data_IF_722751993222
#
_entry.id   IF_722751993222
#
_cell.length_a   1.000
_cell.length_b   1.000
_cell.length_c   1.000
_cell.angle_alpha   90.00
_cell.angle_beta   90.00
_cell.angle_gamma   90.00
#
_symmetry.space_group_name_H-M   'P 1'
#
loop_
_entity.id
_entity.type
_entity.pdbx_description
1 polymer ?
#
# COMPACT_ATOMS: atom_id res chain seq x y z
N UNK A 1 7.75 -15.00 14.93
CA UNK A 1 8.53 -13.75 14.59
C UNK A 1 9.67 -13.96 13.65
N UNK A 2 9.58 -13.41 12.73
CA UNK A 2 10.59 -13.44 11.50
C UNK A 2 11.91 -12.60 11.81
N UNK A 3 13.23 -12.90 11.48
CA UNK A 3 14.18 -11.41 11.77
C UNK A 3 15.03 -11.81 10.87
N UNK A 4 15.31 -10.33 10.45
CA UNK A 4 16.23 -10.54 9.59
C UNK A 4 17.40 -9.38 9.88
N UNK A 5 18.89 -9.01 9.34
CA UNK A 5 19.47 -8.64 9.35
C UNK A 5 19.55 -6.70 9.24
N UNK A 6 19.47 -5.85 10.15
CA UNK A 6 19.48 -4.43 9.64
C UNK A 6 20.48 -3.75 8.62
N UNK A 7 20.13 -3.41 7.73
CA UNK A 7 21.47 -2.59 6.83
C UNK A 7 22.15 -1.83 7.80
N UNK A 8 23.51 -1.88 7.23
CA UNK A 8 24.46 -0.21 7.92
C UNK A 8 25.17 -0.98 8.94
N UNK A 9 25.28 -2.35 9.55
CA UNK A 9 26.21 -3.26 9.58
C UNK A 9 27.05 -4.33 9.30
N UNK A 10 28.31 -4.31 9.65
CA UNK A 10 28.82 -5.51 9.11
C UNK A 10 30.16 -6.10 9.67
N UNK A 11 30.18 -7.43 9.81
CA UNK A 11 31.27 -8.12 10.34
C UNK A 11 32.72 -7.80 10.14
N UNK A 12 33.51 -7.77 11.23
CA UNK A 12 34.95 -7.18 10.74
C UNK A 12 35.73 -8.29 11.89
N UNK A 13 36.96 -8.83 11.79
CA UNK A 13 37.48 -9.10 12.60
C UNK A 13 39.04 -8.31 13.01
N UNK A 14 38.79 -8.22 14.44
CA UNK A 14 39.92 -7.20 14.52
C UNK A 14 40.56 -8.31 15.59
N UNK A 15 42.09 -8.24 15.29
CA UNK A 15 43.10 -9.29 15.92
C UNK A 15 42.15 -10.22 16.16
N UNK A 16 41.84 -11.06 17.47
CA UNK A 16 41.19 -12.24 17.66
C UNK A 16 39.62 -12.13 18.21
N UNK A 17 38.97 -10.95 17.82
CA UNK A 17 37.52 -10.71 18.37
C UNK A 17 36.82 -10.60 16.64
N UNK A 18 35.34 -10.83 16.85
CA UNK A 18 34.48 -10.25 16.04
C UNK A 18 34.02 -9.60 16.19
N UNK A 19 33.68 -8.10 15.64
CA UNK A 19 33.14 -7.40 15.63
C UNK A 19 31.38 -7.35 14.91
N UNK A 20 30.67 -6.79 15.30
CA UNK A 20 29.85 -6.18 14.04
C UNK A 20 29.72 -4.78 14.86
N UNK A 21 29.99 -4.24 13.48
CA UNK A 21 30.87 -2.47 13.61
C UNK A 21 29.20 -1.99 12.52
N UNK A 22 28.95 -0.46 12.94
CA UNK A 22 27.90 0.16 11.90
C UNK A 22 28.81 0.93 10.95
N UNK A 23 28.23 1.02 9.82
CA UNK A 23 28.54 1.92 8.75
C UNK A 23 27.54 2.90 8.14
N UNK A 24 27.59 3.63 7.44
CA UNK A 24 26.82 4.30 6.81
C UNK A 24 25.92 5.33 7.83
N UNK A 25 24.98 5.31 7.41
CA UNK A 25 23.48 6.03 7.77
C UNK A 25 24.18 5.53 9.89
N UNK A 26 23.93 4.46 10.30
CA UNK A 26 24.04 3.71 11.83
C UNK A 26 25.25 4.47 12.21
N UNK A 27 26.48 5.05 11.63
CA UNK A 27 27.34 6.02 11.97
C UNK A 27 27.16 7.52 12.43
N UNK A 28 26.34 7.74 11.66
CA UNK A 28 25.70 9.12 12.10
C UNK A 28 24.48 9.44 12.78
N UNK A 29 23.66 7.84 12.78
CA UNK A 29 22.88 7.93 14.35
C UNK A 29 23.66 7.79 15.61
N UNK A 30 25.23 7.42 15.48
CA UNK A 30 25.45 7.62 16.57
C UNK A 30 25.59 5.80 17.29
N UNK A 31 25.35 4.85 16.36
CA UNK A 31 25.22 3.43 16.96
C UNK A 31 26.48 2.87 17.15
N UNK A 32 26.68 2.33 17.87
CA UNK A 32 27.69 1.51 18.21
C UNK A 32 27.79 0.21 17.75
N UNK A 33 29.34 -0.35 17.68
CA UNK A 33 29.44 -1.52 17.23
C UNK A 33 29.20 -3.13 18.76
N UNK A 34 29.57 -3.66 18.36
CA UNK A 34 29.09 -5.31 19.81
C UNK A 34 30.69 -6.10 18.98
N UNK A 35 30.70 -6.43 19.99
CA UNK A 35 31.71 -7.88 20.15
C UNK A 35 30.61 -9.58 19.84
N UNK A 36 31.25 -9.94 18.89
CA UNK A 36 30.41 -10.82 18.77
C UNK A 36 31.39 -12.30 18.96
N UNK A 37 30.85 -13.50 19.62
CA UNK A 37 31.11 -14.93 19.91
C UNK A 37 31.22 -15.54 18.88
N UNK A 38 31.57 -17.25 18.43
CA UNK A 38 31.62 -17.24 17.03
C UNK A 38 30.14 -17.88 17.10
N UNK A 39 29.23 -18.26 18.34
CA UNK A 39 27.85 -18.42 17.87
C UNK A 39 27.00 -17.46 17.11
N UNK A 40 26.95 -16.62 17.63
CA UNK A 40 26.38 -14.89 17.16
C UNK A 40 27.08 -14.86 15.68
N UNK A 41 28.64 -14.90 15.77
CA UNK A 41 29.04 -15.00 14.47
C UNK A 41 28.31 -15.87 13.31
N UNK A 42 28.09 -16.65 13.40
CA UNK A 42 27.33 -17.89 12.94
C UNK A 42 26.00 -17.45 12.82
N UNK A 43 24.89 -16.91 13.59
CA UNK A 43 23.71 -16.76 13.54
C UNK A 43 23.68 -15.65 12.91
N UNK A 44 24.73 -14.76 12.97
CA UNK A 44 24.22 -13.87 12.06
C UNK A 44 24.59 -13.75 10.73
N UNK A 45 25.63 -14.78 10.45
CA UNK A 45 25.79 -15.16 8.79
C UNK A 45 24.58 -15.82 8.23
N UNK A 46 24.51 -16.73 9.16
CA UNK A 46 23.32 -17.70 8.86
C UNK A 46 21.88 -16.53 8.11
N UNK A 47 21.11 -15.54 8.84
CA UNK A 47 20.84 -14.83 8.76
C UNK A 47 20.88 -13.87 7.89
N UNK A 48 21.74 -13.88 7.06
CA UNK A 48 22.32 -12.94 6.21
C UNK A 48 22.21 -13.45 5.24
N UNK A 49 22.50 -15.28 4.95
CA UNK A 49 22.30 -16.04 3.43
C UNK A 49 21.05 -16.08 3.53
N UNK A 50 20.59 -16.35 4.46
CA UNK A 50 18.62 -16.40 4.54
C UNK A 50 18.26 -15.39 3.83
N UNK A 51 18.57 -14.21 4.31
CA UNK A 51 17.64 -12.86 4.05
C UNK A 51 16.84 -12.96 5.44
N UNK A 52 15.99 -14.03 5.75
CA UNK A 52 15.31 -13.53 6.89
C UNK A 52 15.44 -15.47 7.48
N UNK A 53 14.86 -15.33 8.57
CA UNK A 53 14.47 -16.50 9.44
C UNK A 53 13.88 -16.67 10.31
N UNK A 54 12.81 -17.29 10.65
CA UNK A 54 12.65 -17.81 12.19
C UNK A 54 13.52 -17.98 13.30
N UNK A 55 13.29 -17.82 14.36
CA UNK A 55 13.69 -18.27 15.80
C UNK A 55 14.22 -19.92 15.93
N UNK A 56 12.77 -20.60 15.17
CA UNK A 56 13.08 -21.60 15.12
C UNK A 56 14.02 -22.00 14.25
N UNK A 57 14.07 -22.25 12.94
CA UNK A 57 14.71 -21.96 11.91
C UNK A 57 16.39 -21.77 12.51
N UNK A 58 16.83 -20.58 13.40
CA UNK A 58 18.09 -19.90 13.57
C UNK A 58 18.36 -21.06 14.86
N UNK A 59 17.48 -22.10 15.48
CA UNK A 59 17.75 -22.55 16.67
C UNK A 59 18.33 -24.58 15.84
N UNK A 60 17.27 -24.47 14.54
CA UNK A 60 17.55 -26.23 13.77
C UNK A 60 18.94 -25.77 13.35
N UNK A 61 19.36 -24.49 12.64
CA UNK A 61 20.92 -24.32 11.79
C UNK A 61 21.75 -24.51 13.00
N UNK A 62 21.86 -24.19 14.49
CA UNK A 62 22.72 -24.19 15.40
C UNK A 62 22.78 -25.43 15.82
N UNK A 63 21.79 -26.52 16.11
CA UNK A 63 22.25 -27.75 16.27
C UNK A 63 22.48 -28.47 15.25
N UNK A 64 22.27 -28.43 13.90
CA UNK A 64 23.13 -28.64 12.91
C UNK A 64 24.35 -28.58 12.78
N UNK A 65 24.89 -27.12 13.31
CA UNK A 65 26.14 -26.79 13.04
C UNK A 65 27.14 -27.79 14.28
N UNK A 66 26.66 -27.45 15.36
CA UNK A 66 27.47 -28.14 16.46
C UNK A 66 27.11 -29.09 16.85
N UNK A 67 26.39 -30.44 15.86
CA UNK A 67 26.13 -31.68 15.79
C UNK A 67 24.81 -31.73 17.41
N UNK A 68 24.30 -31.30 17.84
CA UNK A 68 23.27 -31.32 19.43
C UNK A 68 22.23 -32.35 18.51
N UNK A 69 21.78 -33.14 20.30
CA UNK A 69 20.65 -33.87 19.76
C UNK A 69 19.46 -32.42 20.34
N UNK A 70 18.50 -33.55 19.65
CA UNK A 70 16.93 -33.16 19.40
C UNK A 70 16.70 -32.70 20.95
N UNK A 71 16.75 -33.00 22.01
CA UNK A 71 16.21 -33.19 23.01
C UNK A 71 17.01 -31.42 23.87
N UNK A 72 17.99 -30.84 23.01
CA UNK A 72 18.43 -29.56 23.48
C UNK A 72 17.43 -28.34 22.73
N UNK A 73 16.75 -28.76 21.61
CA UNK A 73 16.38 -27.72 20.84
C UNK A 73 15.20 -26.79 21.67
N UNK A 74 14.90 -27.02 22.83
CA UNK A 74 14.16 -26.24 23.78
C UNK A 74 15.30 -24.81 24.21
N UNK A 75 16.48 -25.38 25.21
CA UNK A 75 17.80 -24.88 25.25
C UNK A 75 17.94 -23.80 24.57
N UNK A 76 18.55 -24.72 23.44
CA UNK A 76 18.82 -23.62 22.12
C UNK A 76 18.23 -22.40 21.99
N UNK A 77 16.50 -22.35 21.56
CA UNK A 77 15.72 -21.76 21.48
C UNK A 77 16.05 -20.96 22.12
N UNK A 78 15.86 -21.40 23.27
CA UNK A 78 15.66 -19.86 24.81
C UNK A 78 17.13 -18.94 24.64
N UNK A 79 18.52 -19.90 23.97
CA UNK A 79 19.64 -19.09 23.73
C UNK A 79 19.80 -17.47 22.79
N UNK A 80 18.81 -18.75 21.36
CA UNK A 80 18.84 -17.98 20.25
C UNK A 80 17.94 -16.66 20.19
N UNK A 81 16.73 -16.83 21.29
CA UNK A 81 15.60 -16.06 21.71
C UNK A 81 16.50 -14.53 22.28
N UNK A 82 17.08 -14.82 23.51
CA UNK A 82 18.23 -13.91 24.19
C UNK A 82 19.25 -13.39 23.16
N UNK A 83 19.68 -13.84 22.57
CA UNK A 83 20.78 -13.12 21.31
C UNK A 83 19.75 -12.44 20.82
N UNK A 84 18.54 -12.72 19.86
CA UNK A 84 17.69 -11.78 19.08
C UNK A 84 17.42 -11.10 19.86
N UNK A 85 16.91 -11.02 20.94
CA UNK A 85 16.21 -9.92 21.98
C UNK A 85 17.23 -8.89 21.88
N UNK A 86 18.52 -9.28 22.35
CA UNK A 86 19.63 -8.45 22.27
C UNK A 86 20.25 -7.51 21.09
N UNK A 87 19.74 -7.96 19.97
CA UNK A 87 20.34 -7.39 18.70
C UNK A 87 18.77 -6.70 18.41
N UNK A 88 17.95 -7.02 18.50
CA UNK A 88 16.72 -6.15 18.44
C UNK A 88 16.62 -4.80 18.93
N UNK A 89 16.98 -5.29 20.21
CA UNK A 89 17.54 -3.78 21.40
C UNK A 89 17.90 -2.46 20.79
N UNK A 90 19.30 -3.15 20.31
CA UNK A 90 20.42 -2.30 19.90
C UNK A 90 20.05 -1.96 18.03
N UNK A 91 19.30 -2.51 17.44
CA UNK A 91 19.03 -2.48 16.31
C UNK A 91 19.48 -2.84 14.80
N UNK A 92 20.65 -3.91 15.74
CA UNK A 92 21.09 -4.73 14.77
C UNK A 92 20.04 -5.66 13.98
N UNK A 93 18.75 -5.80 14.60
CA UNK A 93 18.43 -7.03 13.52
C UNK A 93 16.55 -6.16 13.81
N UNK A 94 15.91 -6.40 12.61
CA UNK A 94 14.71 -6.05 12.86
C UNK A 94 13.56 -7.21 12.04
N UNK A 95 12.49 -6.87 12.71
CA UNK A 95 11.77 -8.29 12.18
C UNK A 95 11.01 -7.82 10.91
N UNK A 96 10.73 -9.06 10.29
CA UNK A 96 10.56 -8.52 8.87
C UNK A 96 9.21 -8.21 8.69
N UNK A 97 8.39 -7.54 7.97
CA UNK A 97 6.61 -7.66 7.69
C UNK A 97 6.51 -8.92 7.26
N UNK A 98 5.87 -10.01 7.29
CA UNK A 98 4.96 -10.71 7.20
C UNK A 98 3.59 -11.28 7.57
N UNK A 99 2.67 -12.10 6.92
CA UNK A 99 1.78 -12.42 7.64
C UNK A 99 1.31 -12.79 8.87
N UNK A 100 0.48 -12.35 10.20
CA UNK A 100 0.56 -12.81 11.53
C UNK A 100 -0.52 -14.42 11.43
N UNK A 101 -1.11 -15.00 10.17
CA UNK A 101 -1.45 -15.62 10.30
C UNK A 101 -1.46 -16.84 8.79
N UNK A 102 -1.49 -18.24 8.60
CA UNK A 102 -1.76 -18.49 7.21
C UNK A 102 -2.78 -18.31 6.17
N UNK A 103 -3.98 -17.93 7.21
CA UNK A 103 -5.44 -17.66 6.54
C UNK A 103 -5.68 -16.45 7.03
N UNK A 104 -6.39 -15.76 5.56
CA UNK A 104 -6.91 -14.65 6.15
C UNK A 104 -8.27 -14.74 6.16
N UNK A 105 -8.68 -13.87 7.12
CA UNK A 105 -10.44 -14.03 7.06
C UNK A 105 -11.36 -13.48 5.96
N UNK A 106 -11.04 -13.12 5.57
CA UNK A 106 -11.84 -12.49 3.50
C UNK A 106 -10.96 -12.50 2.63
N UNK A 107 -11.61 -12.69 1.56
CA UNK A 107 -11.32 -12.30 0.36
C UNK A 107 -11.85 -11.67 -0.64
N UNK A 108 -11.30 -10.56 -1.39
CA UNK A 108 -12.59 -9.88 -2.37
C UNK A 108 -11.32 -9.54 -3.65
N UNK A 109 -12.39 -9.70 -4.71
CA UNK A 109 -11.49 -9.38 -6.20
C UNK A 109 -11.98 -7.93 -6.30
N UNK A 110 -11.14 -7.09 -6.37
CA UNK A 110 -11.48 -5.69 -7.11
C UNK A 110 -10.17 -5.26 -7.95
N UNK A 111 -11.17 -5.28 -9.52
CA UNK A 111 -10.22 -4.63 -10.67
C UNK A 111 -9.15 -5.40 -11.07
N UNK A 112 -9.73 -6.62 -11.07
CA UNK A 112 -8.90 -7.89 -11.41
C UNK A 112 -7.51 -8.21 -10.17
N UNK A 113 -7.57 -7.41 -8.87
CA UNK A 113 -6.05 -7.65 -7.71
C UNK A 113 -7.12 -8.32 -6.41
N UNK A 114 -6.41 -9.31 -6.17
CA UNK A 114 -6.74 -10.28 -4.63
C UNK A 114 -6.33 -9.22 -4.05
N UNK A 115 -7.52 -8.80 -3.03
CA UNK A 115 -7.49 -8.26 -1.49
C UNK A 115 -7.88 -9.50 -0.10
N UNK A 116 -6.67 -9.66 0.47
CA UNK A 116 -6.76 -10.58 1.56
C UNK A 116 -6.78 -9.76 2.49
N UNK A 117 -8.25 -10.06 3.57
CA UNK A 117 -7.97 -9.41 4.77
C UNK A 117 -7.68 -9.88 5.56
N UNK A 118 -6.97 -9.67 7.09
CA UNK A 118 -7.11 -10.16 8.18
C UNK A 118 -7.62 -9.49 9.51
N UNK A 119 -9.05 -9.96 9.58
CA UNK A 119 -9.95 -9.33 10.25
C UNK A 119 -10.42 -9.79 11.51
N UNK A 120 -9.72 -10.40 12.77
CA UNK A 120 -10.38 -11.67 13.07
C UNK A 120 -11.79 -11.13 14.59
N UNK A 121 -11.50 -9.49 14.45
CA UNK A 121 -12.54 -9.31 15.02
C UNK A 121 -13.90 -8.56 14.37
N UNK A 122 -13.37 -8.47 12.78
CA UNK A 122 -14.50 -8.09 12.48
C UNK A 122 -14.69 -6.22 12.35
N UNK A 123 -13.59 -5.16 12.41
CA UNK A 123 -13.91 -4.14 12.44
C UNK A 123 -14.47 -3.45 10.73
N UNK A 124 -13.54 -3.44 9.81
CA UNK A 124 -14.15 -3.48 8.79
C UNK A 124 -15.49 -4.06 8.57
N UNK A 125 -16.10 -4.36 8.72
CA UNK A 125 -17.67 -4.88 8.78
C UNK A 125 -17.80 -4.99 7.05
N UNK A 126 -19.02 -4.79 6.64
CA UNK A 126 -19.80 -5.12 5.13
C UNK A 126 -19.52 -3.87 4.05
N UNK A 127 -18.30 -3.16 4.18
CA UNK A 127 -17.35 -2.30 3.39
C UNK A 127 -17.31 -2.63 1.29
N UNK A 128 -16.83 -4.22 1.99
CA UNK A 128 -16.18 -4.44 0.53
C UNK A 128 -16.81 -5.76 0.05
N UNK A 129 -18.42 -6.05 0.91
CA UNK A 129 -18.80 -7.68 0.91
C UNK A 129 -19.19 -7.26 -0.66
N UNK A 130 -19.60 -6.67 -1.61
CA UNK A 130 -19.89 -6.37 -3.07
C UNK A 130 -19.06 -7.04 -3.59
N UNK A 131 -17.45 -6.89 -3.24
CA UNK A 131 -16.15 -7.76 -4.04
C UNK A 131 -15.54 -8.94 -3.33
N UNK A 132 -16.63 -9.58 -2.30
CA UNK A 132 -16.14 -11.14 -1.75
C UNK A 132 -16.11 -11.84 -2.88
N UNK A 133 -15.41 -12.42 -2.47
CA UNK A 133 -14.70 -13.82 -3.37
C UNK A 133 -14.35 -14.97 -2.98
N UNK A 134 -14.76 -16.49 -3.64
CA UNK A 134 -14.20 -17.53 -2.78
C UNK A 134 -13.05 -17.88 -3.80
N UNK A 135 -12.76 -17.54 -4.74
CA UNK A 135 -11.96 -17.45 -5.54
C UNK A 135 -10.53 -16.98 -5.25
N UNK A 136 -9.22 -17.67 -5.12
CA UNK A 136 -7.72 -16.96 -5.11
C UNK A 136 -6.97 -16.39 -6.61
N UNK A 137 -7.98 -17.02 -7.60
CA UNK A 137 -7.61 -16.74 -9.07
C UNK A 137 -7.22 -15.43 -9.27
N UNK A 138 -5.91 -14.48 -9.01
CA UNK A 138 -5.94 -12.82 -9.77
C UNK A 138 -4.72 -12.98 -9.98
N UNK A 139 -4.59 -12.05 -11.15
CA UNK A 139 -2.95 -11.31 -11.49
C UNK A 139 -2.19 -10.60 -10.72
N UNK A 140 -2.29 -10.48 -9.40
CA UNK A 140 -1.68 -10.30 -7.87
C UNK A 140 -2.46 -10.09 -6.74
N UNK A 141 -1.36 -10.15 -5.76
CA UNK A 141 -2.29 -10.52 -4.48
C UNK A 141 -2.04 -9.71 -3.43
N UNK A 142 -2.63 -8.91 -2.72
CA UNK A 142 -2.20 -8.09 -1.75
C UNK A 142 -2.89 -8.35 -0.37
N UNK A 143 -2.42 -8.30 0.70
CA UNK A 143 -2.37 -8.94 2.15
C UNK A 143 -2.44 -8.08 3.06
N UNK A 144 -3.65 -7.65 3.61
CA UNK A 144 -3.61 -6.48 5.05
C UNK A 144 -4.22 -7.46 6.42
N UNK A 145 -3.62 -7.24 7.24
CA UNK A 145 -3.80 -7.90 8.54
C UNK A 145 -4.32 -6.61 8.99
N UNK A 146 -5.41 -6.82 9.82
CA UNK A 146 -5.63 -5.78 11.06
C UNK A 146 -5.21 -6.07 12.43
N UNK A 147 -4.39 -5.63 13.37
CA UNK A 147 -3.80 -5.89 14.46
C UNK A 147 -4.39 -5.34 15.69
N UNK A 148 -5.07 -5.60 16.68
CA UNK A 148 -5.71 -5.08 17.97
C UNK A 148 -4.88 -4.93 18.86
N UNK A 149 -3.59 -4.48 18.91
CA UNK A 149 -2.77 -4.42 19.72
C UNK A 149 -1.52 -3.13 19.38
N UNK A 150 -1.16 -2.44 20.29
CA UNK A 150 -0.10 -0.81 19.98
C UNK A 150 1.06 -1.94 19.28
N UNK A 151 1.67 -0.97 18.35
CA UNK A 151 2.72 -1.11 17.55
C UNK A 151 3.95 -1.37 18.59
N UNK A 152 5.40 -2.35 18.31
CA UNK A 152 6.38 -2.02 19.04
C UNK A 152 7.29 -1.40 17.80
N UNK A 153 6.97 0.01 17.20
CA UNK A 153 8.03 0.47 16.41
C UNK A 153 9.04 1.03 17.00
N UNK A 154 10.13 1.36 16.69
CA UNK A 154 11.22 1.74 17.47
C UNK A 154 12.05 2.54 16.41
N UNK A 155 11.69 2.94 14.85
CA UNK A 155 12.31 3.71 13.97
C UNK A 155 11.27 4.10 12.80
N UNK A 156 11.14 5.16 12.37
CA UNK A 156 10.37 4.95 11.38
C UNK A 156 10.66 4.99 10.38
N UNK A 157 11.91 5.84 9.75
CA UNK A 157 13.44 5.89 8.91
C UNK A 157 13.36 7.03 8.50
N UNK A 158 13.09 7.82 7.35
CA UNK A 158 13.20 8.66 6.56
C UNK A 158 11.72 9.25 6.24
N UNK A 159 11.52 10.68 6.51
CA UNK A 159 10.15 11.04 6.36
C UNK A 159 10.05 11.29 4.49
N UNK A 160 9.06 10.86 3.70
CA UNK A 160 9.27 10.94 2.40
C UNK A 160 7.82 11.88 1.65
N UNK A 161 6.74 11.44 2.78
CA UNK A 161 5.85 13.20 3.09
C UNK A 161 4.96 13.28 4.47
N UNK A 162 5.08 14.38 4.52
CA UNK A 162 4.26 14.99 5.99
C UNK A 162 3.17 16.06 5.47
N UNK A 163 1.94 15.73 6.09
CA UNK A 163 0.83 16.52 6.09
C UNK A 163 0.09 16.29 7.36
N UNK A 164 -1.17 16.93 6.96
CA UNK A 164 -2.43 17.23 8.40
C UNK A 164 -2.71 16.13 8.61
N UNK A 165 -2.89 14.96 6.85
CA UNK A 165 -3.33 13.86 7.35
C UNK A 165 -2.68 12.61 7.34
N UNK A 166 -1.86 12.37 6.40
CA UNK A 166 -0.95 11.53 7.04
C UNK A 166 0.68 12.18 6.88
N UNK A 167 1.45 11.08 7.57
CA UNK A 167 3.18 10.93 7.65
C UNK A 167 3.61 9.74 7.31
N UNK A 168 4.06 9.72 5.98
CA UNK A 168 4.64 8.56 5.18
C UNK A 168 6.55 8.61 5.80
N UNK A 169 6.74 7.25 5.90
CA UNK A 169 8.23 7.12 6.32
C UNK A 169 8.64 6.22 5.58
N UNK A 170 9.68 5.96 5.25
CA UNK A 170 10.73 4.72 4.91
C UNK A 170 11.45 4.45 5.37
N UNK A 171 11.79 3.14 5.63
CA UNK A 171 13.08 2.34 6.12
C UNK A 171 13.69 1.37 5.02
N UNK A 172 14.46 0.88 5.28
CA UNK A 172 15.07 0.09 4.40
C UNK A 172 14.28 -1.18 3.76
N UNK A 173 13.20 -1.80 5.07
CA UNK A 173 12.45 -2.87 4.00
C UNK A 173 10.87 -2.44 4.08
N UNK A 174 10.24 -1.78 4.70
CA UNK A 174 9.55 -1.33 4.56
C UNK A 174 9.03 0.56 4.72
N UNK A 175 7.32 0.87 4.12
CA UNK A 175 6.60 1.88 4.88
C UNK A 175 5.60 1.88 6.19
N UNK A 176 6.23 3.21 6.70
CA UNK A 176 5.37 3.10 7.93
C UNK A 176 4.52 4.51 7.26
N UNK A 177 3.09 4.71 8.11
CA UNK A 177 2.43 5.46 7.72
C UNK A 177 1.97 5.84 8.89
N UNK A 178 1.69 7.15 9.31
CA UNK A 178 1.09 7.30 10.71
C UNK A 178 -0.54 8.44 9.90
N UNK A 179 -1.56 8.13 10.50
CA UNK A 179 -2.81 8.67 10.40
C UNK A 179 -3.54 9.96 11.60
N UNK A 180 -2.79 11.01 11.66
CA UNK A 180 -2.90 12.04 12.32
C UNK A 180 -4.58 12.37 12.89
N UNK A 181 -5.36 12.49 11.79
CA UNK A 181 -6.75 12.81 11.62
C UNK A 181 -7.78 11.32 11.83
N UNK A 182 -6.98 9.85 12.41
CA UNK A 182 -7.65 8.77 12.64
C UNK A 182 -7.41 8.21 14.00
N UNK A 183 -7.81 9.23 14.91
CA UNK A 183 -7.22 8.39 16.37
C UNK A 183 -7.27 7.13 16.85
N UNK A 184 -8.03 6.15 16.42
CA UNK A 184 -8.07 4.87 16.49
C UNK A 184 -7.26 3.78 15.68
N UNK A 185 -6.43 4.72 14.86
CA UNK A 185 -5.55 3.64 14.20
C UNK A 185 -4.34 4.33 14.67
N UNK A 186 -3.15 3.43 15.26
CA UNK A 186 -1.77 3.80 15.54
C UNK A 186 -0.72 3.78 14.75
N UNK A 187 -0.61 2.81 13.57
CA UNK A 187 0.51 3.18 12.52
C UNK A 187 -0.08 2.16 11.34
N UNK A 188 0.35 2.45 10.38
CA UNK A 188 0.50 1.13 9.67
C UNK A 188 1.83 1.13 9.18
N UNK A 189 2.05 -0.63 8.75
CA UNK A 189 3.27 -1.26 7.84
C UNK A 189 3.36 -1.74 6.77
N UNK A 190 3.97 -1.14 5.80
CA UNK A 190 3.86 -1.55 4.50
C UNK A 190 5.30 -2.24 3.84
N UNK A 191 4.84 -3.49 2.86
CA UNK A 191 6.17 -3.68 2.30
C UNK A 191 6.45 -2.77 1.14
N UNK A 192 7.55 -2.86 0.61
CA UNK A 192 7.87 -1.49 -0.25
C UNK A 192 7.18 -2.43 -2.07
N UNK A 193 7.04 -3.33 -2.14
CA UNK A 193 6.22 -3.63 -3.21
C UNK A 193 4.99 -3.63 -2.83
N UNK A 194 4.03 -3.08 -1.77
CA UNK A 194 2.91 -3.22 -1.44
C UNK A 194 1.81 -4.18 -1.02
N UNK A 195 2.86 -5.43 -1.45
CA UNK A 195 2.17 -6.75 -1.28
C UNK A 195 1.22 -7.53 0.13
N UNK A 196 2.09 -6.53 1.21
CA UNK A 196 1.47 -6.66 2.52
C UNK A 196 1.84 -5.52 3.34
N UNK A 197 0.68 -5.73 4.13
CA UNK A 197 0.65 -4.66 5.49
C UNK A 197 0.04 -5.05 6.51
N UNK A 198 0.70 -4.43 7.19
CA UNK A 198 -0.01 -4.42 8.92
C UNK A 198 -0.64 -3.41 9.53
N UNK A 199 -2.22 -3.13 9.89
CA UNK A 199 -2.77 -1.48 10.15
C UNK A 199 -2.87 -2.25 12.25
N UNK A 200 -2.22 -1.05 12.63
CA UNK A 200 -2.41 -1.10 14.32
C UNK A 200 -3.61 -0.43 14.42
N UNK A 201 -4.41 -1.18 15.02
CA UNK A 201 -5.83 0.04 15.31
C UNK A 201 -6.21 -0.52 16.85
N UNK A 202 -7.41 0.68 17.19
CA UNK A 202 -7.90 0.15 18.64
C UNK A 202 -8.75 -0.72 18.44
N UNK A 203 -8.88 -2.22 19.54
CA UNK A 203 -10.28 -3.30 19.36
C UNK A 203 -12.06 -2.44 19.60
N UNK A 204 -11.92 -1.35 18.93
CA UNK A 204 -13.39 -0.16 18.87
C UNK A 204 -13.89 -0.79 17.77
N UNK A 205 -15.15 -0.81 18.22
CA UNK A 205 -16.28 -1.44 16.86
C UNK A 205 -17.53 -0.07 16.93
N UNK A 206 -16.78 1.20 16.07
CA UNK A 206 -17.93 2.20 16.03
C UNK A 206 -17.54 2.33 14.49
N UNK A 207 -18.15 2.88 14.16
CA UNK A 207 -18.84 3.38 12.55
C UNK A 207 -17.83 4.06 12.33
N UNK A 208 -16.86 5.38 12.95
CA UNK A 208 -15.95 5.81 12.71
C UNK A 208 -14.88 5.69 12.61
N UNK A 209 -14.06 4.32 13.37
CA UNK A 209 -13.38 3.23 13.36
C UNK A 209 -13.34 2.92 12.08
N UNK A 210 -14.83 1.59 11.66
CA UNK A 210 -14.57 1.05 10.27
C UNK A 210 -14.69 2.34 9.11
N UNK A 211 -14.83 2.79 9.35
CA UNK A 211 -14.64 4.20 8.08
C UNK A 211 -13.54 4.83 7.44
N UNK A 212 -12.08 5.03 9.07
CA UNK A 212 -11.42 5.13 8.42
C UNK A 212 -10.47 3.96 8.69
N UNK A 213 -10.55 2.92 8.86
CA UNK A 213 -9.97 1.87 8.28
C UNK A 213 -10.11 1.25 6.70
N UNK A 214 -11.98 1.47 6.55
CA UNK A 214 -12.09 1.64 4.62
C UNK A 214 -11.29 2.29 3.79
N UNK A 215 -10.96 4.04 4.42
CA UNK A 215 -10.24 4.87 3.89
C UNK A 215 -8.76 4.80 4.11
N UNK A 216 -7.87 4.15 5.04
CA UNK A 216 -6.60 3.48 5.04
C UNK A 216 -6.50 2.28 4.50
N UNK A 217 -7.24 2.12 4.14
CA UNK A 217 -7.26 0.46 3.07
C UNK A 217 -7.24 0.94 1.68
N UNK A 218 -7.93 1.88 1.50
CA UNK A 218 -7.82 2.66 0.04
C UNK A 218 -6.23 2.67 -0.05
N UNK A 219 -5.78 3.92 0.76
CA UNK A 219 -4.72 3.96 0.65
C UNK A 219 -3.16 3.10 0.21
N UNK A 220 -3.44 2.03 0.87
CA UNK A 220 -2.37 1.08 0.90
C UNK A 220 -3.15 0.01 -0.46
N UNK A 221 -4.52 -0.43 -0.73
CA UNK A 221 -4.80 -0.65 -2.00
C UNK A 221 -4.56 0.29 -3.27
N UNK A 222 -4.76 1.37 -3.67
CA UNK A 222 -4.03 2.65 -4.34
C UNK A 222 -2.68 2.37 -4.87
N UNK A 223 -2.12 2.40 -3.70
CA UNK A 223 -0.19 1.92 -3.95
C UNK A 223 -0.33 0.71 -4.74
N UNK A 224 -0.47 -0.85 -4.45
CA UNK A 224 -0.75 -1.61 -4.63
C UNK A 224 -1.16 -2.29 -6.42
N UNK A 225 -2.39 -1.45 -6.57
CA UNK A 225 -2.87 -1.45 -8.00
C UNK A 225 -2.00 -0.28 -8.94
N UNK A 226 -1.02 1.18 -8.16
CA UNK A 226 -0.51 1.82 -9.16
C UNK A 226 0.86 0.36 -9.40
N UNK A 227 1.29 -0.30 -8.33
CA UNK A 227 2.39 -1.08 -9.34
C UNK A 227 2.06 -2.24 -9.98
N UNK A 228 0.72 -2.34 -9.96
CA UNK A 228 0.26 -3.08 -11.02
C UNK A 228 -0.41 -2.69 -12.21
N UNK A 229 -0.07 -1.33 -12.31
CA UNK A 229 -0.61 -0.90 -13.58
C UNK A 229 -2.06 -0.59 -13.90
N UNK A 230 -2.36 0.02 -12.34
CA UNK A 230 -3.89 0.63 -12.06
C UNK A 230 -3.68 1.72 -11.72
N UNK A 231 -4.54 2.43 -12.09
CA UNK A 231 -4.24 4.57 -11.27
C UNK A 231 -5.35 4.96 -11.16
N UNK A 232 -5.44 5.81 -10.13
CA UNK A 232 -6.71 6.28 -9.42
C UNK A 232 -6.80 7.52 -9.76
N UNK A 233 -8.21 8.09 -10.50
CA UNK A 233 -8.33 9.40 -11.06
C UNK A 233 -9.81 9.92 -10.43
N UNK A 234 -9.47 10.56 -9.60
CA UNK A 234 -10.68 11.44 -8.58
C UNK A 234 -11.52 12.17 -9.72
N UNK A 235 -12.72 11.72 -9.99
CA UNK A 235 -13.71 11.70 -10.68
C UNK A 235 -15.01 11.03 -10.72
N UNK A 236 -16.24 11.39 -10.85
CA UNK A 236 -17.71 10.64 -11.16
C UNK A 236 -17.49 10.23 -13.00
N UNK A 237 -18.17 8.83 -12.62
CA UNK A 237 -18.24 8.49 -13.99
C UNK A 237 -19.74 7.94 -14.28
N UNK A 238 -20.07 8.04 -15.52
CA UNK A 238 -21.29 7.26 -16.33
C UNK A 238 -21.09 6.09 -17.42
N UNK A 239 -21.95 4.91 -17.34
CA UNK A 239 -22.19 4.21 -18.76
C UNK A 239 -22.69 5.39 -20.34
N UNK A 240 -21.94 5.20 -20.96
CA UNK A 240 -22.92 5.99 -22.69
C UNK A 240 -21.76 5.17 -23.64
N UNK A 241 -22.77 4.71 -24.29
CA UNK A 241 -22.93 4.44 -25.74
C UNK A 241 -21.72 2.62 -25.27
N UNK A 242 -21.80 2.16 -23.96
CA UNK A 242 -21.35 1.13 -23.89
C UNK A 242 -19.74 1.33 -23.03
N UNK A 243 -19.42 2.84 -23.02
CA UNK A 243 -17.97 3.25 -22.47
C UNK A 243 -18.00 3.94 -21.33
N UNK A 244 -17.29 4.23 -20.44
CA UNK A 244 -16.97 4.72 -19.15
C UNK A 244 -16.63 6.45 -19.49
N UNK A 245 -17.54 6.80 -19.29
CA UNK A 245 -16.78 8.61 -19.22
C UNK A 245 -16.67 9.60 -17.59
N UNK A 246 -15.79 9.76 -17.77
CA UNK A 246 -15.28 10.45 -16.42
C UNK A 246 -15.28 12.02 -16.29
N UNK A 247 -15.84 12.29 -15.47
CA UNK A 247 -16.36 14.19 -15.00
C UNK A 247 -15.15 14.20 -14.12
N UNK A 248 -13.88 14.95 -14.11
CA UNK A 248 -13.46 15.18 -13.07
C UNK A 248 -13.24 16.90 -13.27
N UNK A 249 -12.50 17.25 -11.88
CA UNK A 249 -12.21 18.40 -11.55
C UNK A 249 -12.43 18.89 -9.95
N UNK A 250 -11.83 19.96 -9.45
CA UNK A 250 -11.82 20.34 -7.95
C UNK A 250 -13.19 20.04 -7.10
N UNK A 251 -13.40 19.84 -5.83
CA UNK A 251 -14.34 19.69 -5.30
C UNK A 251 -15.67 20.68 -5.26
N UNK A 252 -16.61 20.63 -5.49
CA UNK A 252 -17.50 21.77 -5.83
C UNK A 252 -17.68 22.22 -7.71
N UNK A 253 -16.86 21.44 -8.11
CA UNK A 253 -17.10 22.01 -9.81
C UNK A 253 -17.97 21.49 -10.58
N UNK A 254 -19.01 21.10 -9.99
CA UNK A 254 -19.97 20.29 -10.23
C UNK A 254 -20.01 19.04 -11.12
N UNK A 255 -18.77 17.83 -10.68
CA UNK A 255 -19.19 16.83 -11.12
C UNK A 255 -20.03 15.98 -11.04
N UNK A 256 -21.04 15.56 -9.91
CA UNK A 256 -22.01 15.25 -9.76
C UNK A 256 -23.46 15.82 -10.39
N UNK A 257 -23.73 17.26 -10.51
CA UNK A 257 -24.50 17.90 -11.28
C UNK A 257 -24.44 17.18 -12.73
N UNK A 258 -23.25 17.25 -13.62
CA UNK A 258 -22.47 16.98 -14.99
C UNK A 258 -23.39 15.05 -15.19
N UNK A 259 -23.16 14.66 -14.29
CA UNK A 259 -23.48 13.20 -14.16
C UNK A 259 -24.72 12.98 -13.99
N UNK A 260 -25.57 13.72 -13.28
CA UNK A 260 -27.34 14.00 -13.39
C UNK A 260 -27.81 14.20 -14.36
N UNK A 261 -27.39 15.31 -15.07
CA UNK A 261 -27.48 15.66 -16.17
C UNK A 261 -27.53 14.95 -16.97
N UNK A 262 -26.73 14.00 -17.34
CA UNK A 262 -26.48 13.07 -18.09
C UNK A 262 -27.54 11.90 -17.80
N UNK A 263 -28.14 11.57 -16.52
CA UNK A 263 -28.39 10.82 -16.00
C UNK A 263 -30.14 11.12 -16.37
N UNK A 264 -30.55 12.24 -16.52
CA UNK A 264 -31.22 12.44 -16.81
C UNK A 264 -31.79 12.72 -18.09
N UNK A 265 -31.28 13.39 -18.92
CA UNK A 265 -31.26 13.58 -20.50
C UNK A 265 -31.15 12.18 -21.01
N UNK A 266 -30.05 10.89 -20.88
CA UNK A 266 -30.04 9.97 -21.58
C UNK A 266 -29.98 9.07 -20.77
N UNK A 267 -30.70 8.74 -19.46
CA UNK A 267 -31.00 7.56 -18.82
C UNK A 267 -29.58 6.68 -18.36
N UNK A 268 -28.17 7.36 -18.21
CA UNK A 268 -27.42 6.82 -18.25
C UNK A 268 -26.84 6.18 -17.29
N UNK A 269 -26.34 5.10 -16.94
CA UNK A 269 -26.12 4.50 -15.52
C UNK A 269 -25.21 5.22 -15.23
N UNK A 270 -25.22 5.51 -13.42
CA UNK A 270 -23.80 5.80 -12.91
C UNK A 270 -23.13 4.60 -12.58
N UNK A 271 -21.62 4.52 -12.52
CA UNK A 271 -20.46 3.75 -12.56
C UNK A 271 -19.83 3.91 -11.28
N UNK A 272 -19.22 5.67 -10.83
CA UNK A 272 -18.80 5.77 -9.71
C UNK A 272 -18.79 7.21 -8.92
N UNK A 273 -19.45 7.78 -8.15
CA UNK A 273 -19.49 9.12 -8.02
C UNK A 273 -18.09 10.12 -7.25
N UNK A 274 -17.32 9.38 -7.26
CA UNK A 274 -15.64 10.13 -6.80
C UNK A 274 -14.53 9.72 -7.22
N UNK A 275 -14.20 8.22 -7.03
CA UNK A 275 -13.06 7.51 -7.52
C UNK A 275 -13.17 6.92 -8.93
N UNK A 276 -12.29 6.83 -9.58
CA UNK A 276 -12.49 5.62 -10.73
C UNK A 276 -10.53 5.41 -10.93
N UNK A 277 -10.81 3.85 -11.08
CA UNK A 277 -9.53 2.98 -11.15
C UNK A 277 -9.45 2.86 -12.70
N UNK A 278 -8.36 3.08 -13.23
CA UNK A 278 -8.20 3.08 -14.91
C UNK A 278 -7.13 1.73 -14.91
N UNK A 279 -6.81 0.68 -15.83
CA UNK A 279 -5.99 0.55 -16.45
C UNK A 279 -5.73 -0.07 -17.80
N UNK A 280 -4.84 -0.71 -18.24
CA UNK A 280 -4.66 -0.96 -19.53
C UNK A 280 -4.79 -3.38 -19.50
N UNK A 281 -5.92 -3.03 -20.80
CA UNK A 281 -5.95 -4.83 -20.76
C UNK A 281 -5.89 -4.57 -22.63
N UNK A 282 -4.87 -5.72 -23.04
CA UNK A 282 -5.27 -6.09 -24.66
C UNK A 282 -4.92 -4.56 -25.14
N UNK A 283 -4.18 -3.70 -24.87
CA UNK A 283 -3.79 -2.18 -25.52
C UNK A 283 -4.88 -1.11 -25.31
N UNK A 284 -6.12 -1.73 -24.80
CA UNK A 284 -7.20 -0.78 -24.12
C UNK A 284 -7.18 -0.22 -23.00
N UNK A 285 -7.73 0.83 -22.83
CA UNK A 285 -8.34 1.43 -21.46
C UNK A 285 -9.42 0.85 -20.77
N UNK A 286 -9.07 0.83 -19.57
CA UNK A 286 -10.70 -0.41 -18.76
C UNK A 286 -10.71 1.03 -17.73
N UNK A 287 -12.05 1.30 -17.39
CA UNK A 287 -11.89 2.04 -15.89
C UNK A 287 -12.89 1.02 -15.13
N UNK A 288 -11.87 0.47 -13.80
CA UNK A 288 -13.08 -0.51 -13.06
C UNK A 288 -13.42 -0.42 -12.02
N UNK A 289 -14.10 -1.28 -11.37
CA UNK A 289 -15.39 -0.93 -10.35
C UNK A 289 -14.83 -1.01 -9.21
N UNK A 290 -14.65 -0.47 -8.02
CA UNK A 290 -13.85 -0.37 -6.85
C UNK A 290 -14.89 0.59 -5.84
N UNK A 291 -14.96 -0.17 -4.18
CA UNK A 291 -15.86 -0.15 -3.25
C UNK A 291 -16.02 1.79 -2.86
N UNK A 292 -14.28 2.08 -3.24
CA UNK A 292 -14.52 3.68 -2.36
C UNK A 292 -15.09 4.73 -3.55
N UNK A 293 -16.45 4.80 -3.44
CA UNK A 293 -17.13 6.18 -4.01
C UNK A 293 -17.55 7.59 -3.22
N UNK A 294 -16.69 7.96 -2.44
CA UNK A 294 -17.21 9.38 -1.57
C UNK A 294 -18.25 8.80 -0.78
N UNK A 295 -19.09 9.81 -0.72
CA UNK A 295 -20.48 10.26 0.00
C UNK A 295 -21.51 9.78 -0.80
N UNK A 296 -21.62 9.72 -1.70
CA UNK A 296 -22.42 9.38 -2.64
C UNK A 296 -22.69 7.70 -2.67
N UNK A 297 -22.21 7.06 -2.31
CA UNK A 297 -22.39 5.98 -2.32
C UNK A 297 -22.91 5.04 -3.34
N UNK A 298 -22.15 5.78 -4.38
CA UNK A 298 -22.38 4.97 -6.17
C UNK A 298 -21.53 4.50 -6.49
N UNK A 299 -21.36 2.94 -6.74
CA UNK A 299 -20.32 2.50 -7.34
C UNK A 299 -20.75 0.70 -8.08
N UNK A 300 -19.85 0.79 -8.81
CA UNK A 300 -19.84 -0.80 -9.76
C UNK A 300 -18.88 -1.58 -9.39
N UNK A 301 -19.15 -2.91 -9.41
CA UNK A 301 -18.63 -3.99 -9.66
C UNK A 301 -17.88 -4.43 -10.89
N UNK A 302 -18.52 -3.89 -11.79
CA UNK A 302 -18.26 -4.28 -13.25
C UNK A 302 -17.06 -3.48 -13.70
N UNK A 303 -16.30 -3.80 -14.96
CA UNK A 303 -15.59 -2.92 -15.66
C UNK A 303 -15.71 -2.31 -17.17
N UNK A 304 -15.20 -1.64 -17.40
CA UNK A 304 -16.16 -1.36 -18.96
C UNK A 304 -14.70 -0.30 -19.65
N UNK A 305 -14.66 -0.38 -21.16
CA UNK A 305 -13.82 0.18 -22.09
C UNK A 305 -14.21 2.21 -21.39
N UNK A 306 -12.79 2.59 -21.22
CA UNK A 306 -12.50 3.99 -20.99
C UNK A 306 -12.87 5.08 -22.44
N UNK A 307 -14.14 5.71 -22.40
CA UNK A 307 -14.13 6.25 -23.22
C UNK A 307 -13.94 7.66 -23.78
N UNK A 308 -13.44 8.58 -22.39
CA UNK A 308 -12.73 9.64 -22.19
C UNK A 308 -13.23 10.27 -20.85
N UNK A 309 -12.09 11.30 -20.85
CA UNK A 309 -12.31 12.32 -19.67
C UNK A 309 -12.75 13.67 -19.89
N UNK A 310 -13.28 14.60 -19.26
CA UNK A 310 -14.31 15.82 -19.35
C UNK A 310 -13.52 16.45 -18.35
N UNK A 311 -12.74 17.15 -18.30
CA UNK A 311 -11.87 17.99 -17.21
C UNK A 311 -12.79 19.62 -17.00
N UNK A 312 -14.01 19.26 -15.77
CA UNK A 312 -14.72 20.58 -15.66
C UNK A 312 -14.00 21.50 -14.99
N UNK A 313 -14.19 22.91 -15.69
CA UNK A 313 -13.53 24.13 -15.49
C UNK A 313 -14.85 25.31 -14.89
N UNK A 314 -14.36 26.56 -14.80
CA UNK A 314 -15.50 28.00 -14.29
C UNK A 314 -15.49 28.14 -15.60
N UNK A 315 -16.36 29.21 -16.05
CA UNK A 315 -16.26 29.97 -17.20
C UNK A 315 -17.20 31.02 -16.31
N UNK A 316 -16.83 32.04 -16.31
CA UNK A 316 -17.94 33.77 -16.63
C UNK A 316 -18.55 34.08 -17.82
N UNK A 317 -17.95 33.52 -18.78
CA UNK A 317 -18.51 34.66 -20.01
C UNK A 317 -19.72 33.28 -20.89
N UNK A 318 -19.37 32.19 -21.08
CA UNK A 318 -20.30 31.03 -21.87
C UNK A 318 -19.46 30.07 -21.49
N UNK A 319 -20.47 28.61 -21.95
CA UNK A 319 -20.22 27.17 -21.87
C UNK A 319 -19.77 26.92 -22.97
N UNK A 320 -18.14 26.23 -23.35
CA UNK A 320 -17.29 26.20 -24.09
C UNK A 320 -16.86 24.66 -24.09
N UNK A 321 -17.00 23.64 -24.96
CA UNK A 321 -16.43 22.50 -24.78
C UNK A 321 -14.76 22.76 -25.65
N UNK A 322 -13.58 22.18 -25.02
CA UNK A 322 -12.45 21.83 -26.03
C UNK A 322 -12.13 20.78 -25.83
N UNK A 323 -11.13 20.01 -26.79
CA UNK A 323 -10.06 18.77 -27.00
C UNK A 323 -8.72 19.36 -26.61
N UNK A 324 -8.54 18.99 -25.67
CA UNK A 324 -7.33 19.96 -25.47
C UNK A 324 -5.26 18.95 -25.94
N UNK A 325 -5.07 20.32 -26.54
CA UNK A 325 -3.29 19.45 -26.97
C UNK A 325 -2.57 18.55 -25.78
N UNK A 326 -2.33 17.50 -26.29
CA UNK A 326 -1.32 16.60 -25.84
C UNK A 326 -0.93 16.64 -24.49
N UNK A 327 0.04 17.82 -24.60
CA UNK A 327 1.14 18.32 -23.30
C UNK A 327 -0.36 18.64 -21.77
N UNK A 328 -1.46 19.11 -22.94
CA UNK A 328 -2.18 19.98 -21.59
C UNK A 328 -3.02 18.70 -21.28
N UNK A 329 -3.03 17.69 -21.74
CA UNK A 329 -4.06 16.86 -21.58
C UNK A 329 -3.14 15.76 -20.52
N UNK A 330 -1.75 15.54 -20.56
CA UNK A 330 -0.93 14.94 -19.41
C UNK A 330 -1.07 15.35 -18.20
N UNK A 331 -0.51 16.52 -18.07
CA UNK A 331 -0.12 17.51 -17.44
C UNK A 331 -1.81 17.54 -16.26
N UNK A 332 -2.57 17.88 -16.90
CA UNK A 332 -4.03 18.27 -16.22
C UNK A 332 -5.02 16.82 -15.99
N UNK A 333 -4.34 15.68 -16.69
CA UNK A 333 -4.74 14.54 -15.98
C UNK A 333 -4.01 14.13 -15.20
N UNK A 334 -2.77 14.17 -14.98
CA UNK A 334 -2.25 14.02 -14.03
C UNK A 334 -2.09 15.08 -12.67
N UNK A 335 -2.77 15.96 -12.88
CA UNK A 335 -3.38 16.63 -11.14
C UNK A 335 -4.84 16.45 -11.05
N UNK A 336 -5.38 15.26 -11.69
CA UNK A 336 -6.64 14.81 -11.05
C UNK A 336 -6.22 13.00 -10.57
N UNK A 337 -4.74 12.49 -10.89
CA UNK A 337 -4.98 11.52 -10.14
C UNK A 337 -4.48 11.64 -8.57
N UNK A 338 -4.79 10.32 -7.57
CA UNK A 338 -4.70 9.82 -6.65
C UNK A 338 -3.83 9.20 -6.56
N UNK A 339 -3.56 8.29 -7.50
CA UNK A 339 -2.60 7.30 -7.02
C UNK A 339 -1.30 8.04 -6.46
N UNK A 340 -0.60 7.28 -5.03
CA UNK A 340 0.39 7.39 -4.29
C UNK A 340 1.88 8.02 -5.75
N UNK A 341 2.47 9.11 -4.72
CA UNK A 341 3.25 10.15 -5.57
C UNK A 341 4.22 10.89 -4.87
N UNK A 342 4.47 10.15 -3.91
CA UNK A 342 5.65 10.41 -2.72
C UNK A 342 6.98 10.21 -2.91
N UNK A 343 7.06 9.47 -4.19
CA UNK A 343 8.64 9.27 -4.40
C UNK A 343 8.78 9.71 -5.77
N UNK A 344 10.04 9.58 -6.11
CA UNK A 344 10.10 10.38 -7.98
C UNK A 344 9.78 9.06 -8.79
N UNK A 345 9.85 7.97 -8.86
CA UNK A 345 9.38 6.56 -9.33
C UNK A 345 8.26 6.18 -8.96
N UNK A 346 7.15 6.63 -8.36
CA UNK A 346 5.79 6.95 -7.83
C UNK A 346 5.31 7.85 -9.44
N UNK A 347 6.00 9.03 -9.11
CA UNK A 347 5.91 9.75 -9.71
C UNK A 347 6.20 10.07 -11.20
N UNK A 348 6.97 9.57 -11.65
CA UNK A 348 7.30 8.67 -12.83
C UNK A 348 5.75 7.81 -13.70
N UNK A 349 5.51 6.72 -12.89
CA UNK A 349 4.81 6.17 -13.30
C UNK A 349 3.21 6.63 -13.55
N UNK A 350 3.05 7.48 -12.46
CA UNK A 350 1.60 8.24 -13.05
C UNK A 350 1.68 9.20 -13.90
N UNK A 351 2.89 9.85 -14.28
CA UNK A 351 3.19 10.70 -15.63
C UNK A 351 3.52 9.59 -16.72
N UNK A 352 3.94 8.56 -16.99
CA UNK A 352 3.92 7.95 -18.06
C UNK A 352 1.97 6.99 -18.34
N UNK A 353 1.21 7.08 -17.47
CA UNK A 353 0.08 6.35 -17.76
C UNK A 353 -0.88 7.34 -18.15
N UNK A 354 -0.48 8.92 -17.33
CA UNK A 354 -1.43 9.87 -17.76
C UNK A 354 -0.84 10.08 -19.57
N UNK A 355 0.16 10.23 -19.74
CA UNK A 355 0.94 9.93 -21.28
C UNK A 355 -0.19 8.73 -22.16
N UNK A 356 -0.15 7.64 -21.43
CA UNK A 356 -1.10 6.39 -22.10
C UNK A 356 -2.29 6.77 -22.48
N UNK A 357 -3.30 7.50 -21.36
CA UNK A 357 -4.68 8.17 -21.30
C UNK A 357 -4.43 9.11 -22.65
N UNK A 358 -3.67 10.42 -22.57
CA UNK A 358 -3.36 11.09 -23.65
C UNK A 358 -3.96 10.46 -25.18
N UNK A 359 -3.34 9.44 -25.34
CA UNK A 359 -2.70 9.20 -26.65
C UNK A 359 -4.04 8.63 -26.72
N UNK A 360 -5.04 7.47 -26.32
CA UNK A 360 -5.40 6.29 -26.28
C UNK A 360 -7.14 6.54 -26.57
N UNK A 361 -7.52 7.65 -25.79
CA UNK A 361 -8.84 8.11 -25.35
C UNK A 361 -8.99 10.15 -25.33
N UNK A 362 -9.77 10.54 -25.64
CA UNK A 362 -10.37 12.02 -25.51
C UNK A 362 -10.23 12.63 -24.54
N UNK A 363 -9.43 13.79 -24.18
CA UNK A 363 -9.61 14.26 -22.81
C UNK A 363 -10.13 15.97 -23.42
N UNK A 364 -11.32 16.17 -23.14
CA UNK A 364 -11.71 17.34 -22.92
C UNK A 364 -12.10 18.52 -21.66
N UNK A 365 -11.61 19.99 -22.07
CA UNK A 365 -12.14 21.10 -21.36
C UNK A 365 -13.48 21.29 -21.36
N UNK A 366 -14.01 21.35 -20.47
CA UNK A 366 -15.54 21.70 -20.07
C UNK A 366 -15.59 22.86 -19.17
N UNK A 367 -15.96 24.34 -19.85
CA UNK A 367 -16.06 25.71 -18.97
C UNK A 367 -17.41 25.49 -18.83
N UNK A 368 -17.98 25.86 -17.38
CA UNK A 368 -19.61 26.14 -17.48
C UNK A 368 -19.57 26.84 -15.80
#
# INVERSE_FOLDING_TARGET
>A
MLLKCQTGYTLRQIKNTSYLLPYGQQIADQKKGIAMNETSVFLWNALQCAGSASLEDLASHLIAHYNLGEAEFSSVLEDVKGWAMQLLQYGMLVESLCPVSEEASCHFSIAGLSLRLYDPVGLVGAAFDAFRTDSAAAAADQRIDLLTVPPDSRSYGQVLLQNKEMTIFQNSDRYVVLFPTMPDIYEAHMTLDGSYVRIYCKPVHTREVSDDLFHAIRLFFLYFAQKNGRFAVHSASILYREKAWLFSGHSGMGKSTHTALWHKLFQTPYLNGDLNLIGIENGQLFVYGIPWCGTSGIFTTKEYPLGGIVLLGRSQEREQIEELPASDKILRVMQRMISPAWTEELLSRNLSFASEIADKVPVFHLSC
#
